data_IF_831497667475
#
_entry.id   IF_831497667475
#
_cell.length_a   1.000
_cell.length_b   1.000
_cell.length_c   1.000
_cell.angle_alpha   90.00
_cell.angle_beta   90.00
_cell.angle_gamma   90.00
#
_symmetry.space_group_name_H-M   'P 1'
#
loop_
_entity.id
_entity.type
_entity.pdbx_description
1 polymer ?
#
# COMPACT_ATOMS: atom_id res chain seq x y z
N UNK A 1 -0.94 5.27 -15.27
CA UNK A 1 0.65 5.61 -16.10
C UNK A 1 1.58 6.10 -15.27
N UNK A 2 1.49 7.42 -14.73
CA UNK A 2 2.41 8.08 -14.42
C UNK A 2 3.42 7.44 -13.64
N UNK A 3 3.09 6.73 -12.51
CA UNK A 3 3.51 6.19 -11.30
C UNK A 3 4.10 5.32 -11.17
N UNK A 4 3.77 3.77 -12.33
CA UNK A 4 3.95 2.75 -12.48
C UNK A 4 5.15 2.16 -13.35
N UNK A 5 6.26 3.27 -13.91
CA UNK A 5 7.40 3.08 -14.79
C UNK A 5 7.19 3.12 -16.20
N UNK A 6 5.63 2.85 -16.55
CA UNK A 6 5.53 3.77 -17.80
C UNK A 6 5.74 4.71 -18.37
N UNK A 7 5.43 5.72 -17.94
CA UNK A 7 6.11 7.32 -18.17
C UNK A 7 7.26 7.48 -17.96
N UNK A 8 7.66 6.66 -16.98
CA UNK A 8 9.66 7.10 -16.96
C UNK A 8 10.25 5.99 -18.02
N UNK A 9 9.73 4.72 -18.43
CA UNK A 9 10.51 3.87 -19.68
C UNK A 9 9.99 5.24 -21.20
N UNK A 10 9.21 5.71 -21.55
CA UNK A 10 8.74 6.57 -22.11
C UNK A 10 9.77 7.92 -22.34
N UNK A 11 10.20 8.67 -21.33
CA UNK A 11 10.98 10.00 -20.96
C UNK A 11 12.32 9.33 -21.08
N UNK A 12 12.75 8.30 -20.55
CA UNK A 12 14.35 7.62 -20.64
C UNK A 12 14.34 7.60 -22.39
N UNK A 13 13.27 6.45 -22.88
CA UNK A 13 13.60 6.23 -24.33
C UNK A 13 13.62 7.39 -25.14
N UNK A 14 12.73 8.69 -24.40
CA UNK A 14 12.92 9.95 -25.25
C UNK A 14 14.15 11.09 -24.85
N UNK A 15 15.25 10.48 -23.93
CA UNK A 15 16.09 11.32 -23.09
C UNK A 15 15.65 12.38 -22.67
N UNK A 16 14.65 12.06 -21.89
CA UNK A 16 13.57 13.63 -21.68
C UNK A 16 14.11 13.36 -19.87
N UNK A 17 14.40 14.22 -19.30
CA UNK A 17 14.78 14.34 -17.29
C UNK A 17 13.39 14.47 -17.13
N UNK A 18 13.80 13.90 -16.13
CA UNK A 18 12.39 13.34 -15.29
C UNK A 18 12.42 13.34 -13.36
N UNK A 19 11.74 13.85 -12.91
CA UNK A 19 12.48 13.98 -11.47
C UNK A 19 11.63 12.81 -10.44
N UNK A 20 12.39 11.85 -9.63
CA UNK A 20 11.46 10.62 -9.37
C UNK A 20 11.97 9.35 -9.41
N UNK A 21 11.53 8.48 -8.97
CA UNK A 21 12.28 7.37 -9.35
C UNK A 21 12.30 6.49 -10.93
N UNK A 22 13.13 5.68 -10.95
CA UNK A 22 13.51 5.13 -12.62
C UNK A 22 12.19 4.32 -12.54
N UNK A 23 12.35 3.27 -13.80
CA UNK A 23 11.10 2.54 -14.33
C UNK A 23 11.03 1.47 -13.28
N UNK A 24 12.14 0.42 -13.04
CA UNK A 24 12.28 -0.57 -12.37
C UNK A 24 11.80 -0.05 -10.90
N UNK A 25 12.38 0.96 -10.15
CA UNK A 25 11.63 1.30 -8.77
C UNK A 25 10.15 1.75 -8.63
N UNK A 26 9.50 2.10 -10.06
CA UNK A 26 8.16 2.88 -10.04
C UNK A 26 7.46 1.66 -10.34
N UNK A 27 7.73 0.70 -11.14
CA UNK A 27 6.93 -0.43 -11.07
C UNK A 27 7.33 -1.56 -9.96
N UNK A 28 7.96 -1.78 -9.38
CA UNK A 28 7.93 -2.56 -8.19
C UNK A 28 6.99 -1.74 -6.87
N UNK A 29 6.98 -0.50 -6.96
CA UNK A 29 6.14 0.14 -5.79
C UNK A 29 5.62 0.56 -5.67
N UNK A 30 4.57 0.33 -7.41
CA UNK A 30 3.06 0.45 -7.68
C UNK A 30 2.28 -0.63 -7.47
N UNK A 31 2.80 -1.96 -8.09
CA UNK A 31 2.59 -3.48 -7.49
C UNK A 31 2.69 -3.69 -5.94
N UNK A 32 2.24 -3.72 -5.37
CA UNK A 32 1.77 -4.55 -3.75
C UNK A 32 2.33 -5.22 -3.26
N UNK A 33 1.82 -6.55 -4.50
CA UNK A 33 2.31 -7.82 -4.58
C UNK A 33 3.88 -8.28 -4.75
N UNK A 34 4.73 -7.59 -5.79
CA UNK A 34 5.66 -7.52 -6.19
C UNK A 34 6.61 -6.69 -4.96
N UNK A 35 6.34 -5.29 -4.16
CA UNK A 35 6.60 -4.89 -3.24
C UNK A 35 6.88 -6.02 -2.32
N UNK A 36 5.75 -6.15 -1.87
CA UNK A 36 6.10 -7.49 -0.58
C UNK A 36 7.13 -8.66 -0.69
N UNK A 37 7.11 -8.77 -1.89
CA UNK A 37 8.13 -10.30 -2.45
C UNK A 37 9.55 -9.58 -2.33
N UNK A 38 9.76 -8.38 -2.89
CA UNK A 38 10.99 -7.34 -2.45
C UNK A 38 11.37 -7.74 -1.38
N UNK A 39 10.46 -6.50 -0.32
CA UNK A 39 10.77 -6.57 1.18
C UNK A 39 10.98 -8.22 1.56
N UNK A 40 10.38 -9.19 1.31
CA UNK A 40 10.49 -10.40 2.13
C UNK A 40 11.93 -10.32 1.79
N UNK A 41 12.53 -10.93 0.79
CA UNK A 41 13.32 -11.05 0.15
C UNK A 41 14.66 -10.78 0.25
N UNK A 42 14.32 -9.44 0.93
CA UNK A 42 15.58 -8.34 2.06
C UNK A 42 15.35 -8.19 3.10
N UNK A 43 14.54 -9.35 3.96
CA UNK A 43 14.24 -9.74 5.41
C UNK A 43 13.73 -8.28 6.22
N UNK A 44 12.97 -6.91 5.13
CA UNK A 44 12.28 -6.04 5.75
C UNK A 44 11.19 -6.89 6.29
N UNK A 45 10.48 -6.46 7.48
CA UNK A 45 9.40 -6.51 7.93
C UNK A 45 8.31 -6.29 7.51
N UNK A 46 7.64 -6.64 6.83
CA UNK A 46 5.95 -6.44 6.42
C UNK A 46 4.85 -7.04 7.32
N UNK A 47 3.72 -6.50 6.95
CA UNK A 47 2.51 -7.06 7.67
C UNK A 47 2.39 -8.69 6.55
N UNK A 48 1.94 -9.42 7.31
CA UNK A 48 1.55 -10.81 6.79
C UNK A 48 0.54 -10.47 5.80
N UNK A 49 0.49 -11.43 4.52
CA UNK A 49 0.03 -11.59 3.71
C UNK A 49 -0.60 -12.79 2.29
N UNK A 50 -1.71 -12.74 2.02
CA UNK A 50 -1.98 -13.47 1.13
C UNK A 50 -2.16 -12.56 -0.28
N UNK A 51 -1.44 -12.85 -1.39
CA UNK A 51 -1.47 -12.82 -2.68
C UNK A 51 -2.36 -13.60 -2.91
N UNK A 52 -3.41 -12.99 -4.02
CA UNK A 52 -4.38 -13.99 -4.60
C UNK A 52 -4.67 -13.27 -5.65
N UNK A 53 -4.55 -14.19 -6.54
CA UNK A 53 -4.80 -14.08 -8.28
C UNK A 53 -6.53 -14.59 -8.35
N UNK A 54 -7.17 -13.63 -9.30
CA UNK A 54 -8.50 -13.67 -9.99
C UNK A 54 -9.30 -14.77 -10.56
N UNK A 55 -7.78 -15.46 -11.19
CA UNK A 55 -8.14 -16.73 -11.91
C UNK A 55 -8.01 -17.90 -10.84
N UNK A 56 -7.34 -17.72 -9.50
CA UNK A 56 -7.20 -19.17 -9.01
C UNK A 56 -7.67 -19.23 -7.40
N UNK A 57 -8.98 -17.73 -7.41
CA UNK A 57 -9.02 -17.77 -6.75
C UNK A 57 -10.84 -18.81 -6.04
N UNK A 58 -10.94 -19.29 -6.90
CA UNK A 58 -11.96 -20.38 -6.83
C UNK A 58 -12.88 -19.78 -6.11
N UNK A 59 -14.01 -20.50 -5.17
CA UNK A 59 -15.04 -20.20 -4.58
C UNK A 59 -14.87 -19.15 -3.31
N UNK A 60 -15.25 -17.71 -3.82
CA UNK A 60 -14.91 -17.22 -2.91
C UNK A 60 -15.00 -16.80 -0.95
N UNK A 61 -16.48 -17.74 -1.32
CA UNK A 61 -16.70 -17.88 0.30
C UNK A 61 -15.77 -18.65 1.25
N UNK A 62 -15.40 -20.07 0.36
CA UNK A 62 -14.30 -20.84 1.36
C UNK A 62 -12.87 -20.04 1.14
N UNK A 63 -12.39 -18.61 -0.25
CA UNK A 63 -11.54 -18.15 0.72
C UNK A 63 -11.61 -17.29 1.33
N UNK A 64 -12.70 -16.60 1.73
CA UNK A 64 -12.80 -16.18 2.97
C UNK A 64 -12.88 -16.57 4.21
N UNK A 65 -13.47 -17.67 4.36
CA UNK A 65 -12.89 -18.50 5.59
C UNK A 65 -11.77 -18.95 5.69
N UNK A 66 -10.69 -19.16 4.55
CA UNK A 66 -9.45 -18.91 4.99
C UNK A 66 -8.63 -17.80 5.46
N UNK A 67 -9.12 -17.01 4.63
CA UNK A 67 -8.38 -15.18 4.93
C UNK A 67 -8.55 -15.23 6.62
N UNK A 68 -9.86 -15.45 6.84
CA UNK A 68 -10.25 -14.98 8.17
C UNK A 68 -9.33 -15.93 9.31
N UNK A 69 -9.51 -17.38 8.52
CA UNK A 69 -8.93 -18.39 9.55
C UNK A 69 -7.24 -17.77 9.90
N UNK A 70 -6.53 -17.14 8.69
CA UNK A 70 -5.03 -16.97 9.00
C UNK A 70 -5.03 -15.54 9.55
N UNK A 71 -5.43 -14.78 9.14
CA UNK A 71 -5.38 -13.54 9.76
C UNK A 71 -6.31 -12.69 10.62
N UNK A 72 -7.26 -13.41 11.33
CA UNK A 72 -8.61 -12.71 11.66
C UNK A 72 -9.10 -11.94 11.22
N UNK A 73 -9.92 -11.28 12.47
CA UNK A 73 -11.09 -9.89 11.86
C UNK A 73 -10.16 -8.71 12.43
N UNK A 74 -10.27 -7.12 12.30
CA UNK A 74 -10.60 -6.75 11.25
C UNK A 74 -9.44 -7.61 9.62
N UNK A 75 -9.56 -7.45 8.84
CA UNK A 75 -8.63 -8.18 7.94
C UNK A 75 -8.24 -6.42 6.70
N UNK A 76 -7.22 -6.33 6.04
CA UNK A 76 -7.04 -5.62 4.92
C UNK A 76 -7.11 -6.13 3.47
N UNK A 77 -7.77 -6.15 3.06
CA UNK A 77 -8.21 -6.54 1.35
C UNK A 77 -7.79 -4.98 0.61
N UNK A 78 -6.92 -5.68 -0.73
CA UNK A 78 -6.41 -4.37 -1.15
C UNK A 78 -6.26 -4.78 -2.79
N UNK A 79 -6.75 -4.13 -3.59
CA UNK A 79 -6.36 -4.38 -5.19
C UNK A 79 -4.21 -3.91 -5.61
N UNK A 80 -3.66 -5.16 -5.58
CA UNK A 80 -1.97 -4.96 -5.78
C UNK A 80 -1.90 -3.45 -6.77
N UNK A 81 -2.53 -3.26 -7.74
CA UNK A 81 -1.74 -2.02 -8.68
C UNK A 81 -2.77 -0.84 -8.60
N UNK A 82 -3.37 -0.28 -7.55
CA UNK A 82 -3.90 0.94 -7.16
C UNK A 82 -3.50 1.57 -6.47
N UNK A 83 -3.47 3.14 -6.66
CA UNK A 83 -2.73 3.90 -5.44
C UNK A 83 -4.27 4.85 -4.76
N UNK A 84 -3.93 5.72 -3.95
CA UNK A 84 -4.77 6.13 -3.42
C UNK A 84 -5.72 5.49 -2.55
N UNK A 85 -5.45 4.53 -2.06
CA UNK A 85 -6.71 3.73 -1.19
C UNK A 85 -7.58 3.23 -2.16
N UNK A 86 -7.84 3.18 -3.38
CA UNK A 86 -8.64 3.06 -4.54
C UNK A 86 -8.59 1.14 -4.27
N UNK A 87 -9.87 0.58 -4.13
CA UNK A 87 -9.70 -0.70 -3.95
C UNK A 87 -9.42 -1.23 -2.67
N UNK A 88 -9.22 -0.63 -1.41
CA UNK A 88 -8.80 -0.73 -0.34
C UNK A 88 -9.87 -0.99 0.56
N UNK A 89 -10.38 -1.90 1.19
CA UNK A 89 -11.74 -2.35 2.18
C UNK A 89 -10.79 -3.12 3.48
N UNK A 90 -11.74 -2.80 4.28
CA UNK A 90 -11.51 -3.20 5.64
C UNK A 90 -12.31 -3.86 6.23
N UNK A 91 -13.09 -5.29 6.04
CA UNK A 91 -14.06 -6.07 6.57
C UNK A 91 -13.70 -5.69 7.63
N UNK A 92 -14.66 -5.52 8.55
CA UNK A 92 -14.71 -6.04 9.97
C UNK A 92 -15.49 -7.10 10.57
N UNK A 93 -16.51 -8.07 9.51
CA UNK A 93 -17.39 -9.07 9.80
C UNK A 93 -16.99 -9.97 8.64
N UNK A 94 -17.47 -11.49 9.58
CA UNK A 94 -17.00 -12.54 8.10
C UNK A 94 -17.99 -12.24 6.64
N UNK A 95 -19.16 -11.57 7.10
CA UNK A 95 -19.88 -11.13 5.65
C UNK A 95 -19.34 -10.09 4.90
N UNK A 96 -18.66 -9.25 5.65
CA UNK A 96 -18.14 -7.72 4.26
C UNK A 96 -16.63 -9.02 3.78
N UNK A 97 -15.85 -10.16 3.81
CA UNK A 97 -15.00 -10.10 3.37
C UNK A 97 -15.35 -10.75 1.51
N UNK A 98 -16.51 -11.30 1.74
CA UNK A 98 -16.49 -11.61 0.01
C UNK A 98 -16.66 -10.34 -0.67
N UNK A 99 -17.39 -9.46 -0.28
CA UNK A 99 -17.89 -7.92 -1.06
C UNK A 99 -16.99 -7.21 -1.15
N UNK A 100 -15.47 -7.70 -0.20
CA UNK A 100 -14.48 -6.89 -0.11
C UNK A 100 -13.55 -7.54 -1.35
N UNK A 101 -13.45 -8.59 -1.18
CA UNK A 101 -13.02 -9.45 -2.53
C UNK A 101 -13.03 -9.29 -3.86
N UNK A 102 -14.07 -9.03 -3.83
CA UNK A 102 -15.53 -8.48 -5.39
C UNK A 102 -15.07 -6.94 -5.71
N UNK A 103 -15.06 -6.41 -4.76
CA UNK A 103 -14.65 -4.61 -5.21
C UNK A 103 -13.00 -4.65 -5.22
N UNK A 104 -12.31 -5.64 -4.70
CA UNK A 104 -10.84 -5.21 -4.70
C UNK A 104 -10.36 -5.63 -6.62
N UNK A 105 -10.98 -6.97 -6.97
CA UNK A 105 -10.89 -7.67 -8.08
C UNK A 105 -11.51 -6.64 -9.20
N UNK A 106 -12.49 -5.59 -9.40
CA UNK A 106 -13.18 -4.92 -9.98
C UNK A 106 -11.70 -3.97 -10.34
N UNK A 107 -10.62 -3.57 -9.57
CA UNK A 107 -8.98 -2.98 -10.03
C UNK A 107 -7.72 -3.34 -10.61
N UNK A 108 -8.13 -4.72 -10.07
CA UNK A 108 -6.66 -5.30 -10.05
C UNK A 108 -7.00 -7.25 -10.01
N UNK A 109 -6.03 -7.91 -11.35
CA UNK A 109 -6.16 -8.87 -11.14
C UNK A 109 -5.47 -10.03 -9.82
N UNK A 110 -4.70 -9.34 -9.25
CA UNK A 110 -4.25 -9.78 -7.88
C UNK A 110 -4.53 -8.82 -6.95
N UNK A 111 -4.90 -9.83 -5.78
CA UNK A 111 -5.36 -8.91 -4.71
C UNK A 111 -4.64 -9.63 -3.70
N UNK A 112 -4.34 -8.44 -2.60
CA UNK A 112 -3.43 -8.88 -1.57
C UNK A 112 -5.08 -8.51 -0.39
N UNK A 113 -5.07 -10.00 0.61
CA UNK A 113 -5.65 -10.15 1.93
C UNK A 113 -4.64 -9.99 2.73
N UNK A 114 -4.02 -9.14 4.53
CA UNK A 114 -3.21 -8.66 5.04
C UNK A 114 -3.98 -8.36 6.01
N UNK A 115 -3.01 -9.18 7.18
CA UNK A 115 -3.27 -8.89 8.38
C UNK A 115 -3.42 -7.26 9.02
N UNK A 116 -4.36 -6.66 9.44
CA UNK A 116 -4.82 -5.17 9.68
C UNK A 116 -3.69 -5.47 11.10
N UNK A 117 -3.05 -4.28 11.13
CA UNK A 117 -2.06 -4.15 11.83
C UNK A 117 -2.39 -2.54 11.90
N UNK A 118 -2.68 -2.44 13.85
CA UNK A 118 -3.24 -1.34 14.36
C UNK A 118 -2.00 -0.36 14.68
N UNK A 119 -2.35 0.81 14.73
CA UNK A 119 -0.99 2.00 15.27
C UNK A 119 -0.99 3.44 14.51
N UNK A 120 -0.28 3.99 14.49
CA UNK A 120 -0.04 5.16 14.12
C UNK A 120 0.31 4.86 12.80
N UNK A 121 -0.07 5.71 11.72
CA UNK A 121 0.13 6.17 10.06
C UNK A 121 1.40 7.05 9.70
N UNK A 122 2.73 6.30 9.89
CA UNK A 122 3.73 7.06 9.41
C UNK A 122 4.26 7.12 7.54
N UNK A 123 5.49 8.27 7.29
CA UNK A 123 5.75 8.35 5.82
C UNK A 123 7.13 9.35 6.20
N UNK A 124 8.16 8.52 5.19
CA UNK A 124 9.38 9.05 5.15
C UNK A 124 9.73 9.35 3.54
N UNK A 125 9.97 10.72 3.35
CA UNK A 125 10.40 10.89 2.09
C UNK A 125 11.96 10.57 2.10
N UNK A 126 12.14 9.86 0.75
CA UNK A 126 13.60 9.38 0.48
C UNK A 126 14.20 10.48 -0.62
N UNK A 127 15.08 11.45 -0.46
CA UNK A 127 15.76 12.21 -1.57
C UNK A 127 17.28 11.69 -1.85
N UNK A 128 17.55 11.17 -3.04
CA UNK A 128 19.21 10.90 -3.31
C UNK A 128 19.91 12.77 -3.17
N UNK A 129 21.10 12.55 -2.52
CA UNK A 129 22.00 13.49 -2.28
C UNK A 129 23.45 13.42 -2.50
N UNK A 130 23.92 13.34 -4.07
CA UNK A 130 25.57 12.80 -4.45
C UNK A 130 25.30 11.33 -4.79
N UNK A 131 24.24 10.90 -5.18
CA UNK A 131 23.93 9.42 -5.50
C UNK A 131 23.67 8.36 -3.90
N UNK A 132 23.10 9.16 -2.80
CA UNK A 132 23.03 8.25 -1.63
C UNK A 132 21.74 8.85 -1.40
N UNK A 133 21.08 7.63 -0.97
CA UNK A 133 19.50 8.00 -0.30
C UNK A 133 19.47 8.91 1.09
N UNK A 134 18.74 9.67 1.19
CA UNK A 134 18.99 10.51 2.44
C UNK A 134 17.55 9.98 2.66
N UNK A 135 17.16 9.56 3.92
CA UNK A 135 15.72 10.03 4.71
C UNK A 135 15.40 11.48 5.15
N UNK A 136 14.35 11.84 5.11
CA UNK A 136 14.14 12.98 5.52
C UNK A 136 13.32 13.01 6.65
N UNK A 137 13.12 13.87 7.53
CA UNK A 137 12.46 13.61 9.19
C UNK A 137 11.03 12.86 9.00
N UNK A 138 10.87 12.11 9.82
CA UNK A 138 9.59 11.33 10.12
C UNK A 138 8.14 12.08 10.25
N UNK A 139 7.09 11.80 9.35
CA UNK A 139 6.21 12.70 9.28
C UNK A 139 4.72 11.68 9.69
N UNK A 140 4.48 12.12 10.62
CA UNK A 140 3.05 11.54 11.46
C UNK A 140 2.01 11.96 10.78
N UNK A 141 0.91 10.89 9.89
CA UNK A 141 -0.30 11.24 9.34
C UNK A 141 -1.22 10.80 10.29
N UNK A 142 -2.12 11.99 10.83
CA UNK A 142 -3.37 12.04 11.86
C UNK A 142 -4.40 12.34 11.52
N UNK A 143 -5.48 11.27 10.20
CA UNK A 143 -6.34 11.97 9.93
C UNK A 143 -7.72 12.05 11.01
N UNK A 144 -8.14 12.77 11.18
CA UNK A 144 -10.04 13.20 11.83
C UNK A 144 -10.58 11.80 11.75
N UNK A 145 -10.93 11.21 11.11
CA UNK A 145 -11.55 10.19 10.76
C UNK A 145 -11.31 8.47 11.20
N UNK A 146 -9.73 8.58 11.55
CA UNK A 146 -9.00 7.56 12.10
C UNK A 146 -9.09 6.97 11.05
N UNK A 147 -9.03 6.74 9.46
CA UNK A 147 -8.63 5.96 8.51
C UNK A 147 -7.86 6.64 7.49
N UNK A 148 -6.78 6.48 6.71
CA UNK A 148 -6.76 7.37 5.74
C UNK A 148 -6.74 6.70 4.54
N UNK A 149 -7.79 7.42 4.36
CA UNK A 149 -9.04 7.03 2.91
C UNK A 149 -8.74 8.45 2.13
N UNK A 150 -9.32 8.03 0.84
CA UNK A 150 -9.23 8.76 -0.09
C UNK A 150 -9.82 10.26 0.18
N UNK A 151 -11.07 10.15 1.09
CA UNK A 151 -11.42 11.31 1.68
C UNK A 151 -10.70 11.95 2.61
N UNK A 152 -9.80 11.76 3.19
CA UNK A 152 -9.01 12.01 3.97
C UNK A 152 -7.56 12.63 3.67
N UNK A 153 -7.29 12.26 2.17
CA UNK A 153 -5.92 12.30 1.62
C UNK A 153 -6.24 13.65 0.90
N UNK A 154 -7.71 13.37 0.45
CA UNK A 154 -7.60 14.61 -0.38
C UNK A 154 -8.85 15.72 -0.33
N UNK A 155 -9.20 16.18 0.94
CA UNK A 155 -10.04 16.92 1.64
C UNK A 155 -9.41 17.78 2.71
N UNK A 156 -9.24 19.00 2.27
CA UNK A 156 -8.72 20.34 3.16
C UNK A 156 -9.19 20.41 4.31
N UNK A 157 -8.38 20.03 5.23
CA UNK A 157 -8.59 19.79 6.72
C UNK A 157 -8.88 18.26 7.72
N UNK A 158 -8.65 17.75 6.37
CA UNK A 158 -9.55 16.56 7.01
C UNK A 158 -8.35 15.30 7.41
N UNK A 159 -7.01 15.74 7.17
CA UNK A 159 -5.59 14.82 8.21
C UNK A 159 -5.21 16.32 9.39
N UNK A 160 -4.65 16.23 9.79
CA UNK A 160 -3.41 16.58 10.67
C UNK A 160 -1.89 16.04 9.87
N UNK A 161 -0.79 16.92 9.49
CA UNK A 161 0.84 16.16 9.57
C UNK A 161 1.65 16.96 10.41
N UNK A 162 1.92 16.07 11.49
CA UNK A 162 3.08 16.28 11.93
C UNK A 162 4.94 16.22 11.51
N UNK A 163 5.42 16.66 11.47
CA UNK A 163 6.37 16.95 11.16
C UNK A 163 7.58 18.07 11.64
N UNK A 164 9.06 16.98 11.88
CA UNK A 164 9.07 15.95 12.67
C UNK A 164 7.70 15.03 13.48
N UNK A 165 7.74 13.74 13.28
CA UNK A 165 6.73 12.85 14.22
C UNK A 165 6.91 13.25 15.69
N UNK A 166 6.15 13.46 16.59
CA UNK A 166 6.71 14.02 18.17
C UNK A 166 6.73 12.49 18.63
N UNK A 167 7.41 11.37 18.18
CA UNK A 167 8.06 10.46 18.90
C UNK A 167 9.08 10.11 19.86
N UNK A 168 9.37 9.48 20.64
CA UNK A 168 11.18 9.97 21.26
C UNK A 168 11.92 9.06 20.39
N UNK A 169 13.27 9.40 20.32
CA UNK A 169 14.34 8.30 19.71
C UNK A 169 14.16 7.18 19.77
N UNK A 170 13.37 6.04 20.27
CA UNK A 170 12.94 4.88 20.07
C UNK A 170 11.87 4.51 19.16
N UNK A 171 11.45 5.21 18.92
CA UNK A 171 10.58 5.33 18.03
C UNK A 171 10.69 5.65 16.87
N UNK A 172 11.60 6.65 16.59
CA UNK A 172 11.99 6.88 15.55
C UNK A 172 13.78 6.68 14.72
#
# INVERSE_FOLDING_TARGET
>A
YGEDGRLQSILEAAGIPYTGCGVLASAVSMDKSATKRYLQSAGIPTAPCMIINKHDAGDLQTLAEKIISEFGLPVVIKAATQGSSIGVVIPKTAQEVVPALEEAFKYSENVLAEKCIKGKELTISIMEENGEPKPLPVIWIAPHSGAYDFHSKYTKGATDYHCPAPFDEKTT
#
